data_IF_565331352150
#
_entry.id   IF_565331352150
#
_cell.length_a   1.000
_cell.length_b   1.000
_cell.length_c   1.000
_cell.angle_alpha   90.00
_cell.angle_beta   90.00
_cell.angle_gamma   90.00
#
_symmetry.space_group_name_H-M   'P 1'
#
loop_
_entity.id
_entity.type
_entity.pdbx_description
1 polymer ?
#
# COMPACT_ATOMS: atom_id res chain seq x y z
N UNK A 1 15.87 6.79 -21.28
CA UNK A 1 15.95 7.13 -20.01
C UNK A 1 14.83 8.25 -19.75
N UNK A 2 13.90 8.11 -19.14
CA UNK A 2 12.52 8.99 -18.63
C UNK A 2 12.85 10.03 -17.16
N UNK A 3 12.55 11.43 -17.36
CA UNK A 3 12.58 11.85 -16.02
C UNK A 3 11.26 11.99 -15.96
N UNK A 4 10.52 12.00 -14.75
CA UNK A 4 9.29 12.16 -14.35
C UNK A 4 8.97 13.41 -13.06
N UNK A 5 8.67 14.08 -13.06
CA UNK A 5 7.95 15.40 -11.71
C UNK A 5 6.93 14.74 -11.08
N UNK A 6 7.03 14.75 -9.75
CA UNK A 6 6.14 14.90 -8.82
C UNK A 6 5.97 16.32 -8.19
N UNK A 7 4.96 16.12 -8.07
CA UNK A 7 4.26 17.46 -6.68
C UNK A 7 4.43 16.66 -5.33
N UNK A 8 4.81 17.51 -4.07
CA UNK A 8 4.24 16.50 -2.82
C UNK A 8 3.93 17.63 -2.62
N UNK A 9 2.83 17.71 -1.56
CA UNK A 9 1.94 18.18 -1.02
C UNK A 9 2.23 17.58 0.54
N UNK A 10 2.74 17.08 1.33
CA UNK A 10 2.49 16.77 2.79
C UNK A 10 3.84 16.32 3.17
N UNK A 11 4.24 16.52 4.59
CA UNK A 11 5.71 16.48 5.09
C UNK A 11 6.05 15.26 4.76
N UNK A 12 5.48 14.12 4.91
CA UNK A 12 5.54 12.71 4.56
C UNK A 12 4.62 12.21 3.72
N UNK A 13 4.58 12.07 2.28
CA UNK A 13 3.69 11.06 1.38
C UNK A 13 3.91 9.80 0.80
N UNK A 14 2.73 9.04 0.35
CA UNK A 14 3.15 7.46 -0.54
C UNK A 14 2.53 8.16 -1.67
N UNK A 15 3.06 7.75 -2.78
CA UNK A 15 2.69 8.42 -3.89
C UNK A 15 2.55 7.32 -4.87
N UNK A 16 1.61 6.52 -5.58
CA UNK A 16 1.54 5.41 -6.53
C UNK A 16 2.08 5.98 -7.96
N UNK A 17 3.35 5.54 -8.23
CA UNK A 17 3.73 5.68 -9.55
C UNK A 17 3.74 4.51 -10.99
N UNK A 18 2.40 3.35 -10.21
CA UNK A 18 2.44 2.20 -11.44
C UNK A 18 2.24 2.79 -12.08
N UNK A 19 1.03 3.00 -12.56
CA UNK A 19 0.81 4.04 -13.66
C UNK A 19 1.90 5.03 -15.15
N UNK A 20 2.06 5.66 -14.11
CA UNK A 20 3.71 6.41 -14.97
C UNK A 20 5.02 5.36 -15.68
N UNK A 21 4.98 4.29 -14.58
CA UNK A 21 6.08 3.19 -15.06
C UNK A 21 5.30 2.18 -16.34
N UNK A 22 3.81 1.68 -15.91
CA UNK A 22 3.15 0.92 -17.23
C UNK A 22 3.30 1.98 -18.28
N UNK A 23 2.71 3.21 -18.30
CA UNK A 23 2.84 4.53 -19.75
C UNK A 23 4.19 4.45 -20.26
N UNK A 24 5.65 4.11 -19.00
CA UNK A 24 7.14 4.25 -19.68
C UNK A 24 6.79 2.82 -20.44
N UNK A 25 6.61 1.79 -20.08
CA UNK A 25 6.75 0.67 -20.59
C UNK A 25 6.39 0.45 -21.87
N UNK A 26 5.08 0.78 -22.24
CA UNK A 26 4.14 0.79 -23.30
C UNK A 26 4.87 1.90 -24.38
N UNK A 27 5.60 2.68 -24.08
CA UNK A 27 5.55 3.82 -24.67
C UNK A 27 6.87 3.85 -25.43
N UNK A 28 7.89 2.53 -25.06
CA UNK A 28 9.03 2.33 -25.45
C UNK A 28 8.98 0.84 -25.96
N UNK A 29 7.59 0.25 -25.73
CA UNK A 29 7.20 -1.16 -26.25
C UNK A 29 8.70 -1.89 -25.50
N UNK A 30 9.01 -2.03 -24.80
CA UNK A 30 9.72 -2.30 -23.80
C UNK A 30 8.79 -4.22 -23.81
N UNK A 31 9.27 -5.34 -24.18
CA UNK A 31 8.84 -6.47 -23.84
C UNK A 31 8.69 -7.56 -22.69
N UNK A 32 10.60 -7.96 -22.99
CA UNK A 32 11.39 -8.49 -21.85
C UNK A 32 12.23 -8.02 -21.21
N UNK A 33 12.69 -7.87 -20.06
CA UNK A 33 13.54 -7.19 -19.53
C UNK A 33 13.53 -6.64 -18.04
N UNK A 34 14.10 -5.51 -17.66
CA UNK A 34 13.87 -4.28 -16.24
C UNK A 34 13.76 -3.20 -16.74
N UNK A 35 12.79 -2.33 -16.06
CA UNK A 35 12.79 -1.08 -15.17
C UNK A 35 13.46 -0.50 -14.15
N UNK A 36 14.09 0.15 -14.66
CA UNK A 36 14.93 1.03 -13.36
C UNK A 36 14.53 2.06 -13.15
N UNK A 37 14.39 2.69 -11.52
CA UNK A 37 14.15 3.64 -11.27
C UNK A 37 14.68 3.58 -9.93
N UNK A 38 15.20 4.99 -10.27
CA UNK A 38 16.17 5.95 -9.38
C UNK A 38 15.67 7.33 -9.11
N UNK A 39 15.62 7.26 -7.30
CA UNK A 39 15.86 8.62 -7.04
C UNK A 39 16.68 9.47 -6.67
N UNK A 40 17.15 10.64 -7.43
CA UNK A 40 18.17 11.28 -7.13
C UNK A 40 17.94 11.83 -5.14
N UNK A 41 17.50 12.40 -4.68
CA UNK A 41 17.53 12.92 -3.40
C UNK A 41 17.15 12.07 -2.62
N UNK A 42 17.84 12.75 -1.44
CA UNK A 42 18.37 11.49 -0.35
C UNK A 42 17.50 11.49 1.08
N UNK A 43 16.55 11.68 0.84
CA UNK A 43 14.56 11.94 2.01
C UNK A 43 13.87 11.22 0.71
N UNK A 44 14.20 10.54 -0.03
CA UNK A 44 12.95 9.89 -0.63
C UNK A 44 12.83 8.49 -1.09
N UNK A 45 11.75 7.51 -1.47
CA UNK A 45 12.45 6.32 -1.35
C UNK A 45 11.48 5.82 -2.55
N UNK A 46 11.73 4.62 -2.99
CA UNK A 46 10.95 4.02 -4.12
C UNK A 46 10.76 2.32 -3.47
N UNK A 47 9.40 1.94 -3.41
CA UNK A 47 9.30 0.84 -2.88
C UNK A 47 8.14 0.49 -2.81
N UNK A 48 7.83 -1.57 -2.95
CA UNK A 48 6.66 -2.15 -3.65
C UNK A 48 5.97 -1.99 -2.49
N UNK A 49 4.52 -1.63 -2.26
CA UNK A 49 3.40 -1.83 -1.26
C UNK A 49 2.03 -2.54 -2.00
N UNK A 50 1.53 -2.62 -0.87
CA UNK A 50 0.11 -3.13 -1.22
C UNK A 50 -0.91 -2.28 -1.99
N UNK A 51 -2.18 -2.02 -2.71
CA UNK A 51 -2.76 -1.64 -3.58
C UNK A 51 -3.91 -1.41 -2.50
N UNK A 52 -3.85 -0.55 -1.58
CA UNK A 52 -4.90 -0.24 -0.59
C UNK A 52 -4.90 1.17 -0.51
N UNK A 53 -5.77 2.19 -1.36
CA UNK A 53 -5.82 3.27 -1.55
C UNK A 53 -5.80 4.49 -0.64
N UNK A 54 -6.67 4.21 0.48
CA UNK A 54 -7.13 5.09 2.00
C UNK A 54 -6.28 4.74 3.46
N UNK A 55 -6.13 3.22 3.64
CA UNK A 55 -5.43 2.99 4.42
C UNK A 55 -4.14 2.70 4.93
N UNK A 56 -3.16 2.33 3.12
CA UNK A 56 -1.59 2.32 3.05
C UNK A 56 -0.80 3.11 3.32
N UNK A 57 -1.01 4.51 3.51
CA UNK A 57 -0.52 5.56 3.62
C UNK A 57 -0.25 5.80 5.31
N UNK A 58 -1.67 6.05 5.72
CA UNK A 58 -1.55 6.35 7.21
C UNK A 58 -0.76 5.37 7.85
N UNK A 59 -1.32 4.08 7.95
CA UNK A 59 -0.69 3.16 8.36
C UNK A 59 0.44 2.37 8.07
N UNK A 60 0.88 3.00 6.89
CA UNK A 60 2.83 2.83 6.55
C UNK A 60 3.33 3.71 7.52
N UNK A 61 3.07 5.71 7.20
CA UNK A 61 3.61 6.11 8.39
C UNK A 61 3.42 6.01 9.59
N UNK A 62 2.43 5.42 10.03
CA UNK A 62 2.33 5.18 11.43
C UNK A 62 3.45 4.41 12.33
N UNK A 63 3.19 3.23 11.53
CA UNK A 63 4.44 2.26 11.69
C UNK A 63 5.63 2.82 11.29
N UNK A 64 6.49 3.51 10.60
CA UNK A 64 7.31 3.76 10.18
C UNK A 64 7.82 4.76 10.95
N UNK A 65 7.04 5.78 11.80
CA UNK A 65 7.44 6.33 12.52
C UNK A 65 6.91 6.35 14.33
N UNK A 66 6.56 4.59 14.38
CA UNK A 66 6.77 4.33 15.67
C UNK A 66 8.30 3.39 15.67
N UNK A 67 8.54 3.24 14.20
CA UNK A 67 9.84 2.16 14.76
C UNK A 67 11.09 3.54 14.56
N UNK A 68 10.84 4.45 13.86
CA UNK A 68 12.18 5.34 13.63
C UNK A 68 11.46 7.05 13.65
N UNK A 69 11.09 7.20 14.85
CA UNK A 69 10.33 8.34 15.28
C UNK A 69 11.50 9.66 14.95
N UNK A 70 10.97 11.02 14.36
CA UNK A 70 11.87 12.13 14.60
C UNK A 70 12.41 13.15 15.71
N UNK A 71 11.55 12.62 17.01
CA UNK A 71 12.36 12.86 18.47
C UNK A 71 12.80 11.84 18.65
N UNK A 72 13.49 11.63 19.25
CA UNK A 72 14.68 10.38 20.68
C UNK A 72 13.67 10.45 21.29
N UNK A 73 13.89 11.74 22.38
CA UNK A 73 13.32 12.00 24.02
C UNK A 73 14.22 13.04 24.29
N UNK A 74 14.99 13.64 23.38
CA UNK A 74 15.51 14.88 23.53
C UNK A 74 15.95 15.96 22.59
N UNK A 75 15.95 15.05 21.03
CA UNK A 75 16.58 15.62 20.29
C UNK A 75 15.48 15.40 18.84
N UNK A 76 15.56 16.46 18.04
CA UNK A 76 14.77 16.77 16.83
C UNK A 76 15.42 16.60 15.83
N UNK A 77 15.84 14.68 15.00
CA UNK A 77 16.81 14.65 14.14
C UNK A 77 16.78 15.05 13.35
N UNK A 78 15.32 15.41 12.39
CA UNK A 78 15.00 16.73 11.14
C UNK A 78 15.36 15.64 10.00
N UNK A 79 15.67 16.13 9.07
CA UNK A 79 16.48 15.38 7.86
C UNK A 79 17.06 14.06 8.09
N UNK A 80 18.02 13.89 9.34
CA UNK A 80 18.52 13.08 9.39
C UNK A 80 18.05 11.71 9.22
N UNK A 81 16.26 11.71 10.09
CA UNK A 81 15.31 11.16 10.14
C UNK A 81 15.10 10.30 8.62
N UNK A 82 14.78 11.20 8.23
CA UNK A 82 14.19 11.13 6.91
C UNK A 82 15.15 10.58 5.85
N UNK A 83 15.99 10.72 5.93
CA UNK A 83 17.89 10.26 5.47
C UNK A 83 17.85 8.78 5.34
N UNK A 84 17.70 8.27 6.79
CA UNK A 84 17.82 7.13 7.46
C UNK A 84 16.60 5.95 6.62
N UNK A 85 15.16 6.83 6.58
CA UNK A 85 14.45 5.98 6.18
C UNK A 85 14.61 5.63 4.89
N UNK A 86 14.61 6.84 3.94
CA UNK A 86 14.73 6.51 2.39
C UNK A 86 16.12 5.85 2.27
N UNK A 87 17.51 5.98 2.98
CA UNK A 87 18.73 4.48 2.71
C UNK A 87 18.07 3.20 3.26
N UNK A 88 16.79 2.85 4.17
CA UNK A 88 16.40 1.68 4.57
C UNK A 88 15.54 1.17 3.40
N UNK A 89 14.24 1.97 2.84
CA UNK A 89 13.70 1.53 1.51
C UNK A 89 14.50 1.35 0.16
N UNK A 90 15.22 2.49 0.05
CA UNK A 90 15.85 2.47 -0.80
C UNK A 90 15.40 3.37 -2.08
N UNK A 91 16.95 4.18 -2.42
CA UNK A 91 16.48 5.08 -3.37
C UNK A 91 16.24 4.50 -4.66
N UNK A 92 16.40 3.02 -5.08
CA UNK A 92 16.10 2.37 -6.50
C UNK A 92 15.82 1.37 -6.29
N UNK A 93 14.79 0.96 -7.30
CA UNK A 93 14.38 -0.10 -7.36
C UNK A 93 14.37 -0.87 -8.94
N UNK A 94 14.30 -2.15 -9.28
CA UNK A 94 14.51 -2.87 -10.61
C UNK A 94 13.38 -3.37 -10.35
N UNK A 95 12.41 -3.56 -11.17
CA UNK A 95 11.06 -4.32 -11.94
C UNK A 95 11.33 -5.16 -12.93
N UNK A 96 10.92 -6.45 -12.75
CA UNK A 96 10.60 -6.89 -13.75
C UNK A 96 9.83 -6.77 -14.92
N UNK A 97 9.72 -7.17 -16.70
CA UNK A 97 9.39 -6.97 -16.92
C UNK A 97 8.79 -8.15 -17.86
N UNK A 98 7.92 -8.81 -18.58
CA UNK A 98 7.86 -10.22 -19.13
C UNK A 98 6.68 -10.08 -20.17
N UNK A 99 6.89 -9.92 -21.79
CA UNK A 99 5.63 -10.02 -22.82
C UNK A 99 4.85 -9.04 -22.55
N UNK A 100 6.01 -7.76 -22.22
CA UNK A 100 5.41 -6.09 -22.36
C UNK A 100 4.61 -6.09 -21.01
N UNK A 101 4.63 -6.82 -20.06
CA UNK A 101 3.47 -6.47 -18.67
C UNK A 101 4.67 -6.60 -17.19
N UNK A 102 4.33 -5.44 -16.80
CA UNK A 102 4.93 -5.28 -15.17
C UNK A 102 5.09 -6.75 -14.48
N UNK A 103 6.02 -7.26 -13.73
CA UNK A 103 5.87 -8.54 -13.02
C UNK A 103 5.74 -7.85 -11.59
N UNK A 104 4.04 -8.09 -11.30
CA UNK A 104 3.92 -7.33 -10.02
C UNK A 104 2.57 -8.55 -9.64
N UNK A 105 2.58 -8.38 -8.04
CA UNK A 105 0.70 -9.13 -8.05
C UNK A 105 -0.13 -8.22 -8.38
N UNK A 106 -1.10 -8.85 -8.25
CA UNK A 106 -2.58 -8.28 -8.71
C UNK A 106 -2.57 -7.06 -7.54
N UNK A 107 -2.18 -7.13 -5.98
CA UNK A 107 -2.72 -6.31 -5.38
C UNK A 107 -1.33 -5.17 -5.01
N UNK A 108 0.03 -5.40 -5.73
CA UNK A 108 1.13 -4.93 -5.51
C UNK A 108 1.11 -3.52 -6.38
N UNK A 109 1.54 -2.09 -6.21
CA UNK A 109 2.06 -0.85 -6.48
C UNK A 109 3.22 -0.82 -6.17
N UNK A 110 3.82 0.18 -7.06
CA UNK A 110 5.18 1.07 -7.39
C UNK A 110 5.12 2.53 -6.66
N UNK A 111 5.22 2.17 -5.57
CA UNK A 111 5.05 3.54 -4.83
C UNK A 111 6.24 4.94 -4.23
N UNK A 112 6.55 5.97 -4.71
CA UNK A 112 6.82 6.96 -4.11
C UNK A 112 6.85 7.72 -3.11
N UNK A 113 7.83 7.37 -2.41
CA UNK A 113 8.12 7.60 -0.65
C UNK A 113 8.79 8.97 -0.03
N UNK A 114 8.04 9.98 -0.23
CA UNK A 114 8.62 11.04 0.97
C UNK A 114 8.44 10.82 1.93
N UNK A 115 9.56 11.15 2.58
CA UNK A 115 9.92 11.59 4.22
C UNK A 115 9.94 12.85 4.73
N UNK A 116 10.83 14.06 3.66
CA UNK A 116 10.91 15.19 3.60
C UNK A 116 10.32 16.26 2.75
N UNK A 117 8.78 16.22 2.38
CA UNK A 117 7.95 17.30 2.02
C UNK A 117 7.93 18.33 2.73
N UNK A 118 6.87 19.30 2.13
CA UNK A 118 6.34 19.71 0.67
C UNK A 118 7.43 20.19 -0.38
N UNK A 119 7.46 20.18 -1.61
CA UNK A 119 8.17 20.35 -2.60
C UNK A 119 8.04 19.53 -3.68
N UNK A 120 8.63 20.12 -5.17
CA UNK A 120 8.85 19.25 -6.33
C UNK A 120 9.97 18.12 -5.89
N UNK A 121 9.29 16.93 -6.27
CA UNK A 121 10.94 15.99 -6.73
C UNK A 121 10.43 14.87 -7.87
N UNK A 122 11.78 14.45 -8.41
CA UNK A 122 11.45 13.93 -9.70
C UNK A 122 12.09 12.31 -9.62
N UNK A 123 12.05 11.12 -10.24
CA UNK A 123 12.53 10.12 -10.22
C UNK A 123 12.73 10.19 -11.92
N UNK A 124 13.96 9.08 -12.27
CA UNK A 124 14.72 8.50 -13.21
C UNK A 124 14.08 7.09 -13.69
N UNK A 125 13.51 6.74 -14.89
CA UNK A 125 13.11 5.82 -15.07
C UNK A 125 14.07 5.14 -16.52
N UNK A 126 14.81 4.46 -16.25
CA UNK A 126 15.59 3.53 -17.27
C UNK A 126 15.38 1.90 -17.38
N UNK A 127 15.39 1.11 -18.85
CA UNK A 127 14.90 0.12 -18.90
C UNK A 127 16.14 -0.36 -20.03
N UNK A 128 16.29 -1.80 -19.57
CA UNK A 128 17.05 -2.54 -20.79
C UNK A 128 16.38 -3.85 -20.84
N UNK A 129 16.45 -4.13 -21.95
CA UNK A 129 15.60 -5.42 -22.61
C UNK A 129 15.17 -5.41 -24.22
N UNK A 130 14.81 -6.79 -24.18
CA UNK A 130 14.05 -6.58 -25.84
C UNK A 130 12.94 -5.91 -26.22
N UNK A 131 12.93 -5.62 -27.30
CA UNK A 131 11.28 -4.50 -27.70
C UNK A 131 10.32 -5.57 -28.21
N UNK A 132 9.14 -5.04 -28.31
CA UNK A 132 7.88 -5.79 -29.14
C UNK A 132 8.05 -5.35 -30.40
N UNK A 133 8.02 -5.95 -31.22
CA UNK A 133 7.31 -5.60 -33.03
C UNK A 133 6.20 -5.06 -33.01
N UNK A 134 6.33 -4.01 -33.81
CA UNK A 134 5.05 -3.41 -34.47
C UNK A 134 4.17 -4.55 -34.47
N UNK A 135 3.12 -5.25 -34.57
CA UNK A 135 2.38 -6.16 -34.17
C UNK A 135 2.07 -6.85 -33.24
N UNK A 136 2.68 -6.58 -32.36
CA UNK A 136 3.16 -7.47 -31.02
C UNK A 136 2.15 -6.95 -30.05
N UNK A 137 1.00 -7.54 -29.35
CA UNK A 137 0.60 -6.78 -28.26
C UNK A 137 1.03 -7.39 -26.56
N UNK A 138 1.24 -6.33 -25.70
CA UNK A 138 1.91 -7.00 -24.73
C UNK A 138 0.68 -7.99 -24.05
N UNK A 139 0.98 -9.14 -23.25
CA UNK A 139 0.17 -9.96 -23.27
C UNK A 139 0.86 -10.57 -21.34
N UNK A 140 -0.47 -10.35 -20.47
CA UNK A 140 0.13 -10.63 -18.54
C UNK A 140 0.88 -12.47 -19.32
N UNK A 141 2.13 -12.80 -18.48
CA UNK A 141 2.82 -13.88 -18.39
C UNK A 141 1.64 -15.22 -17.83
N UNK A 142 1.64 -16.28 -18.31
CA UNK A 142 1.10 -17.55 -17.97
C UNK A 142 1.28 -17.62 -16.16
N UNK A 143 2.67 -17.24 -15.69
CA UNK A 143 2.15 -17.68 -14.63
C UNK A 143 2.69 -16.97 -13.63
N UNK A 144 1.70 -15.51 -14.33
CA UNK A 144 1.33 -14.52 -13.57
C UNK A 144 0.00 -14.37 -13.26
N UNK A 145 -0.59 -14.67 -14.36
CA UNK A 145 -2.21 -15.29 -14.80
C UNK A 145 -2.82 -16.41 -13.54
N UNK A 146 -1.77 -17.50 -13.31
CA UNK A 146 -2.41 -18.43 -12.40
C UNK A 146 -2.11 -17.73 -10.58
N UNK A 147 -0.76 -17.36 -10.65
CA UNK A 147 -0.50 -16.13 -9.60
C UNK A 147 -2.41 -15.37 -9.13
N UNK A 148 -2.85 -14.78 -10.38
CA UNK A 148 -3.93 -13.47 -10.10
C UNK A 148 -4.84 -14.28 -9.90
N UNK A 149 -5.34 -15.41 -10.63
CA UNK A 149 -6.69 -16.77 -10.17
C UNK A 149 -6.66 -17.30 -8.67
N UNK A 150 -5.42 -17.39 -8.37
CA UNK A 150 -5.13 -18.45 -6.95
C UNK A 150 -5.47 -17.07 -6.02
N UNK A 151 -4.78 -16.05 -6.37
CA UNK A 151 -5.00 -14.53 -4.84
C UNK A 151 -6.80 -14.30 -4.82
N UNK A 152 -7.35 -14.75 -6.46
CA UNK A 152 -8.90 -13.92 -6.45
C UNK A 152 -9.92 -15.01 -5.46
N UNK A 153 -9.15 -16.14 -5.45
CA UNK A 153 -10.09 -17.38 -4.61
C UNK A 153 -9.77 -17.44 -3.37
N UNK A 154 -8.40 -16.76 -3.22
CA UNK A 154 -7.89 -16.51 -1.56
C UNK A 154 -8.77 -15.51 -1.34
N UNK A 155 -8.84 -14.53 -2.03
CA UNK A 155 -9.90 -12.97 -1.23
C UNK A 155 -11.58 -13.51 -1.29
N UNK A 156 -12.17 -14.11 -2.19
CA UNK A 156 -13.07 -14.68 -2.01
C UNK A 156 -13.54 -15.77 -0.80
N UNK A 157 -12.52 -16.44 -0.41
CA UNK A 157 -12.92 -17.30 0.45
C UNK A 157 -12.38 -16.44 1.88
N UNK A 158 -11.85 -15.50 2.33
CA UNK A 158 -11.29 -14.47 2.74
C UNK A 158 -12.95 -13.53 3.22
N UNK A 159 -13.49 -13.17 2.32
CA UNK A 159 -14.52 -12.01 2.26
C UNK A 159 -15.64 -13.41 2.40
N UNK A 160 -15.74 -14.59 2.37
CA UNK A 160 -16.69 -14.84 3.12
C UNK A 160 -16.47 -14.92 4.29
N UNK A 161 -15.55 -15.68 4.68
CA UNK A 161 -15.09 -15.98 6.42
C UNK A 161 -15.34 -14.15 6.97
N UNK A 162 -14.80 -13.30 6.50
CA UNK A 162 -14.97 -12.17 7.04
C UNK A 162 -17.09 -11.61 6.98
N UNK A 163 -17.71 -12.40 6.52
CA UNK A 163 -19.26 -12.26 6.39
C UNK A 163 -20.05 -12.96 7.50
N UNK A 164 -19.31 -14.73 7.75
CA UNK A 164 -19.75 -14.95 8.71
C UNK A 164 -19.27 -14.66 9.79
N UNK A 165 -17.82 -13.60 10.21
CA UNK A 165 -17.57 -13.20 11.57
C UNK A 165 -18.85 -11.54 11.43
N UNK A 166 -19.21 -11.34 10.55
CA UNK A 166 -19.84 -9.84 10.65
C UNK A 166 -21.03 -10.76 11.28
N UNK A 167 -21.82 -11.64 10.79
CA UNK A 167 -22.97 -12.36 11.15
C UNK A 167 -22.99 -13.08 12.86
N UNK A 168 -22.00 -13.65 12.56
CA UNK A 168 -22.06 -14.31 14.24
C UNK A 168 -21.86 -12.73 15.39
N UNK A 169 -21.04 -11.62 15.32
CA UNK A 169 -20.65 -10.75 16.04
C UNK A 169 -22.40 -10.10 15.90
N UNK A 170 -22.84 -9.87 15.27
CA UNK A 170 -24.52 -9.27 14.80
C UNK A 170 -25.29 -10.10 16.07
N UNK A 171 -25.24 -11.83 16.00
CA UNK A 171 -25.94 -12.43 16.86
C UNK A 171 -25.19 -12.33 18.37
N UNK A 172 -24.05 -11.88 18.59
CA UNK A 172 -23.72 -11.60 20.39
C UNK A 172 -24.15 -10.78 20.69
N UNK A 173 -24.11 -9.77 19.73
CA UNK A 173 -24.42 -7.98 20.36
C UNK A 173 -25.96 -7.85 20.40
N UNK A 174 -26.83 -8.60 19.71
CA UNK A 174 -28.19 -9.00 20.22
C UNK A 174 -28.53 -9.58 21.20
N UNK A 175 -27.67 -10.07 21.80
CA UNK A 175 -28.26 -11.16 22.72
C UNK A 175 -27.09 -10.47 23.81
N UNK A 176 -25.83 -10.07 23.99
CA UNK A 176 -25.50 -8.82 24.84
C UNK A 176 -26.87 -7.51 25.13
N UNK A 177 -27.48 -7.14 24.68
CA UNK A 177 -28.26 -6.34 24.84
C UNK A 177 -29.49 -6.54 25.22
N UNK A 178 -29.88 -8.00 24.78
CA UNK A 178 -30.87 -8.32 25.43
C UNK A 178 -31.21 -8.86 26.59
N UNK A 179 -29.77 -9.72 27.07
CA UNK A 179 -29.46 -9.76 28.61
C UNK A 179 -29.33 -8.46 29.51
N UNK A 180 -28.47 -7.23 28.74
CA UNK A 180 -28.34 -6.00 29.26
C UNK A 180 -30.02 -5.44 29.89
N UNK A 181 -30.80 -5.72 28.58
CA UNK A 181 -32.43 -5.20 29.03
C UNK A 181 -33.02 -6.20 30.01
N UNK A 182 -32.89 -7.38 30.10
CA UNK A 182 -33.43 -8.17 31.29
C UNK A 182 -32.35 -8.03 32.53
N UNK A 183 -31.22 -7.42 32.99
CA UNK A 183 -30.96 -7.08 33.77
C UNK A 183 -31.17 -5.65 34.31
N UNK A 184 -31.82 -4.74 33.48
CA UNK A 184 -32.13 -3.74 34.22
C UNK A 184 -33.43 -3.90 34.62
N UNK A 185 -34.15 -4.79 33.93
CA UNK A 185 -35.74 -4.84 33.99
C UNK A 185 -35.33 -5.63 35.68
N UNK A 186 -34.52 -6.67 36.39
CA UNK A 186 -34.15 -7.18 37.31
C UNK A 186 -34.35 -6.11 38.68
N UNK A 187 -33.41 -5.21 37.94
CA UNK A 187 -33.23 -4.22 39.05
C UNK A 187 -34.29 -3.27 39.06
N UNK A 188 -35.25 -3.24 38.39
CA UNK A 188 -35.97 -2.28 38.76
C UNK A 188 -37.40 -3.00 39.46
N UNK A 189 -37.49 -3.60 39.26
CA UNK A 189 -38.36 -4.66 39.88
C UNK A 189 -37.59 -4.71 41.56
N UNK A 190 -36.88 -5.47 42.02
CA UNK A 190 -35.82 -4.86 42.93
C UNK A 190 -36.16 -3.83 44.01
N UNK A 191 -35.80 -2.75 43.13
CA UNK A 191 -36.35 -1.68 43.45
C UNK A 191 -37.58 -1.30 43.99
N UNK A 192 -38.69 -1.70 43.14
CA UNK A 192 -40.14 -1.09 43.47
C UNK A 192 -40.58 -1.94 44.77
N UNK A 193 -39.89 -3.26 44.90
CA UNK A 193 -40.30 -4.57 46.10
C UNK A 193 -39.58 -3.64 46.84
N UNK A 194 -38.88 -2.80 47.11
CA UNK A 194 -37.88 -2.12 48.22
C UNK A 194 -38.31 -0.82 49.06
N UNK A 195 -39.52 -0.36 48.30
CA UNK A 195 -40.19 0.68 48.33
C UNK A 195 -41.69 0.27 49.11
N UNK A 196 -42.71 -1.19 49.15
CA UNK A 196 -43.41 -1.10 49.68
C UNK A 196 -42.90 -1.97 51.29
#
# INVERSE_FOLDING_TARGET
MKTTHIEITSNEQLIDITQSVRDYISKIRLKDGFVHIQIPERTSAVTLSVNDNWRLEKEFFNKINHLLPKYDGMKFTGWTTANVKASIFGMTIQIMVQDGTLILDKNQSIYFVEFQGPGERQYFMSSMGTTLSENEEPEMPNDLKILYKTREKFEAEQEKIKEEMRIEWKLCEEKRLLLEKEKEKEIEIEIEQSEE
#
